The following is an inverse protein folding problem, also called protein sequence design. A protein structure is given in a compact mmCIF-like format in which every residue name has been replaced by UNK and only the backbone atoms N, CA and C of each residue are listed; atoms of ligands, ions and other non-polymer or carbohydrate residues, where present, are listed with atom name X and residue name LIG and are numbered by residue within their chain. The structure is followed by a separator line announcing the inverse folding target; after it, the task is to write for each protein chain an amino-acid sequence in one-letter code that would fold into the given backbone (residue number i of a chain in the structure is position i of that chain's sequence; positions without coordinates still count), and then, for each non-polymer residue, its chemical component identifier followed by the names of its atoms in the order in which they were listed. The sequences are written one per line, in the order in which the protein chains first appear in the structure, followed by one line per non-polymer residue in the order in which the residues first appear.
data_IF_072027530812
#
_entry.id   IF_072027530812
#
_cell.length_a   1.000
_cell.length_b   1.000
_cell.length_c   1.000
_cell.angle_alpha   90.00
_cell.angle_beta   90.00
_cell.angle_gamma   90.00
#
_symmetry.space_group_name_H-M   'P 1'
#
loop_
_entity.id
_entity.type
_entity.pdbx_description
1 polymer ?
#
# COMPACT_ATOMS: atom_id res chain seq x y z
N UNK A 1 -18.39 26.04 -59.87
CA UNK A 1 -17.83 24.84 -58.56
C UNK A 1 -17.79 24.77 -57.37
N UNK A 2 -19.16 25.23 -56.60
CA UNK A 2 -18.46 25.61 -55.17
C UNK A 2 -18.44 24.32 -54.34
N UNK A 3 -16.96 24.13 -53.48
CA UNK A 3 -16.49 23.63 -52.57
C UNK A 3 -17.34 23.68 -51.03
N UNK A 4 -18.21 23.41 -50.83
CA UNK A 4 -18.69 23.08 -49.65
C UNK A 4 -18.03 22.95 -49.05
N UNK A 5 -17.29 23.34 -47.29
CA UNK A 5 -16.45 22.78 -46.49
C UNK A 5 -17.50 22.67 -45.43
N UNK A 6 -17.44 20.94 -45.24
CA UNK A 6 -18.06 20.46 -44.06
C UNK A 6 -17.84 21.16 -42.74
N UNK A 7 -18.01 21.82 -42.15
CA UNK A 7 -17.73 21.84 -40.85
C UNK A 7 -18.43 21.04 -39.72
N UNK A 8 -17.44 20.40 -39.41
CA UNK A 8 -17.60 19.22 -38.46
C UNK A 8 -17.93 19.74 -36.96
N UNK A 9 -19.11 20.11 -36.62
CA UNK A 9 -19.61 20.14 -34.86
C UNK A 9 -19.00 19.27 -34.23
N UNK A 10 -17.71 19.66 -33.85
CA UNK A 10 -16.96 19.07 -32.98
C UNK A 10 -16.97 19.89 -31.71
N UNK A 11 -17.50 20.94 -31.48
CA UNK A 11 -17.55 21.96 -30.72
C UNK A 11 -18.56 21.91 -29.73
N UNK A 12 -17.75 21.70 -28.40
CA UNK A 12 -18.45 20.93 -27.18
C UNK A 12 -18.75 19.38 -26.69
N UNK A 13 -18.14 19.05 -28.09
CA UNK A 13 -18.01 17.21 -27.52
C UNK A 13 -17.15 16.90 -26.13
N UNK A 14 -15.93 17.83 -25.89
CA UNK A 14 -15.13 17.89 -24.55
C UNK A 14 -16.27 18.10 -23.33
N UNK A 15 -16.88 19.22 -24.02
CA UNK A 15 -17.68 19.65 -22.48
C UNK A 15 -18.68 18.63 -21.87
N UNK A 16 -19.72 18.13 -22.85
CA UNK A 16 -20.65 16.96 -22.82
C UNK A 16 -20.16 15.78 -22.29
N UNK A 17 -18.54 15.30 -22.78
CA UNK A 17 -18.02 14.05 -21.93
C UNK A 17 -17.84 14.32 -20.87
N UNK A 18 -17.37 15.52 -20.29
CA UNK A 18 -17.33 15.80 -18.82
C UNK A 18 -18.45 15.56 -17.95
N UNK A 19 -18.03 14.38 -17.76
CA UNK A 19 -18.86 13.74 -16.40
C UNK A 19 -18.78 14.56 -15.50
N UNK A 20 -19.92 15.15 -14.98
CA UNK A 20 -20.28 16.17 -13.80
C UNK A 20 -19.47 15.91 -12.16
N UNK A 21 -19.19 14.66 -12.21
CA UNK A 21 -18.90 13.94 -10.72
C UNK A 21 -17.59 13.46 -10.86
N UNK A 22 -16.94 13.53 -12.07
CA UNK A 22 -15.08 13.23 -11.95
C UNK A 22 -14.69 15.02 -11.66
N UNK A 23 -13.58 14.86 -10.85
CA UNK A 23 -13.22 15.94 -10.54
C UNK A 23 -11.62 16.19 -11.48
N UNK A 24 -11.83 17.33 -11.84
CA UNK A 24 -10.44 17.58 -13.24
C UNK A 24 -9.27 17.20 -12.64
N UNK A 25 -8.45 17.11 -13.27
CA UNK A 25 -7.07 16.98 -13.04
C UNK A 25 -6.23 18.20 -12.67
N UNK A 26 -7.19 19.66 -12.19
CA UNK A 26 -6.48 20.15 -11.78
C UNK A 26 -6.85 20.55 -10.30
N UNK A 27 -8.54 19.63 -10.63
CA UNK A 27 -9.03 20.01 -8.91
C UNK A 27 -8.15 18.90 -8.03
N UNK A 28 -8.41 18.03 -8.71
CA UNK A 28 -7.02 16.71 -8.17
C UNK A 28 -5.57 16.75 -7.90
N UNK A 29 -4.87 18.18 -8.39
CA UNK A 29 -3.93 18.74 -7.84
C UNK A 29 -3.98 19.61 -6.77
N UNK A 30 -4.91 19.93 -6.08
CA UNK A 30 -5.23 20.96 -5.14
C UNK A 30 -4.85 19.90 -4.16
N UNK A 31 -3.97 20.78 -3.38
CA UNK A 31 -3.71 20.41 -2.12
C UNK A 31 -2.91 19.01 -1.92
N UNK A 32 -2.36 18.92 -2.74
CA UNK A 32 -1.74 17.28 -3.25
C UNK A 32 -2.82 16.35 -2.80
N UNK A 33 -3.95 16.31 -3.24
CA UNK A 33 -5.48 15.47 -2.87
C UNK A 33 -4.99 14.08 -3.89
N UNK A 34 -4.63 13.90 -4.82
CA UNK A 34 -4.51 13.35 -5.46
C UNK A 34 -3.48 12.21 -4.94
N UNK A 35 -2.48 12.50 -3.98
CA UNK A 35 -1.16 12.12 -3.85
C UNK A 35 -1.77 11.54 -2.32
N UNK A 36 -2.56 12.17 -1.51
CA UNK A 36 -3.44 11.83 -0.03
C UNK A 36 -4.25 10.46 -0.74
N UNK A 37 -4.64 10.51 -1.14
CA UNK A 37 -5.83 9.56 -1.94
C UNK A 37 -4.60 8.58 -1.63
N UNK A 38 -4.06 8.05 -2.66
CA UNK A 38 -3.32 7.14 -2.25
C UNK A 38 -2.63 6.73 -1.17
N UNK A 39 -2.04 8.11 -0.64
CA UNK A 39 -1.48 7.43 0.52
C UNK A 39 -2.13 6.86 1.97
N UNK A 40 -3.66 7.50 1.65
CA UNK A 40 -4.42 7.02 2.73
C UNK A 40 -5.20 5.74 2.26
N UNK A 41 -4.75 5.13 1.16
CA UNK A 41 -5.53 4.29 0.87
C UNK A 41 -4.13 2.83 0.95
N UNK A 42 -2.64 3.60 0.91
CA UNK A 42 -1.78 2.70 1.36
C UNK A 42 -1.97 2.32 2.67
N UNK A 43 -2.38 3.00 3.70
CA UNK A 43 -2.49 2.99 5.23
C UNK A 43 -3.26 2.19 5.47
N UNK A 44 -4.61 2.51 4.57
CA UNK A 44 -5.34 1.53 5.31
C UNK A 44 -5.39 0.09 4.95
N UNK A 45 -4.31 -0.48 4.18
CA UNK A 45 -4.26 -1.74 3.39
C UNK A 45 -3.08 -2.21 4.61
N UNK A 46 -1.76 -1.54 4.79
CA UNK A 46 -0.77 -1.57 5.23
C UNK A 46 -0.94 -1.90 6.81
N UNK A 47 -2.02 -1.34 7.50
CA UNK A 47 -2.68 -1.55 8.39
C UNK A 47 -4.22 -1.65 8.81
N UNK A 48 -4.47 -2.48 7.99
CA UNK A 48 -6.00 -3.00 8.05
C UNK A 48 -6.60 -2.89 9.65
N UNK A 49 -7.79 -2.35 9.35
CA UNK A 49 -8.69 -1.88 10.97
C UNK A 49 -9.69 -3.01 10.57
N UNK A 50 -10.75 -3.38 11.73
CA UNK A 50 -11.51 -4.23 11.98
C UNK A 50 -12.38 -4.46 10.86
N UNK A 51 -13.22 -5.60 11.01
CA UNK A 51 -13.89 -7.16 10.39
C UNK A 51 -13.05 -7.30 8.70
N UNK A 52 -13.30 -7.63 8.45
CA UNK A 52 -13.09 -8.57 7.20
C UNK A 52 -12.01 -8.49 6.48
N UNK A 53 -10.76 -7.07 7.01
CA UNK A 53 -9.75 -7.50 6.53
C UNK A 53 -8.68 -7.67 7.53
N UNK A 54 -9.00 -7.00 8.81
CA UNK A 54 -7.50 -7.67 9.60
C UNK A 54 -8.60 -9.06 10.44
N UNK A 55 -9.59 -8.79 10.22
CA UNK A 55 -9.90 -10.17 10.86
C UNK A 55 -9.18 -11.65 9.85
N UNK A 56 -8.87 -11.16 8.37
CA UNK A 56 -8.45 -12.42 7.55
C UNK A 56 -6.98 -12.32 7.59
N UNK A 57 -6.33 -10.97 7.87
CA UNK A 57 -5.06 -10.56 8.08
C UNK A 57 -4.55 -11.27 9.25
N UNK A 58 -4.68 -10.99 10.39
CA UNK A 58 -4.59 -11.00 11.34
C UNK A 58 -4.78 -11.86 12.31
N UNK A 59 -6.28 -11.46 12.60
CA UNK A 59 -7.34 -12.64 13.59
C UNK A 59 -7.45 -14.23 13.43
N UNK A 60 -7.54 -14.46 12.62
CA UNK A 60 -7.88 -15.77 11.88
C UNK A 60 -6.69 -16.38 11.60
N UNK A 61 -5.54 -16.03 11.41
CA UNK A 61 -4.50 -16.30 10.73
C UNK A 61 -3.28 -16.57 11.95
N UNK A 62 -2.77 -14.93 12.51
CA UNK A 62 -1.95 -14.92 13.06
C UNK A 62 -1.92 -15.28 14.30
N UNK A 63 -2.91 -15.11 15.28
CA UNK A 63 -3.32 -15.66 16.55
C UNK A 63 -3.76 -17.27 16.38
N UNK A 64 -4.47 -17.84 15.51
CA UNK A 64 -4.66 -19.06 15.56
C UNK A 64 -3.16 -20.46 15.57
N UNK A 65 -2.37 -19.44 14.33
CA UNK A 65 -1.11 -20.03 14.04
C UNK A 65 -0.13 -19.82 15.01
N UNK A 66 -0.37 -18.40 16.11
CA UNK A 66 0.74 -18.25 16.80
C UNK A 66 0.32 -18.81 18.28
N UNK A 67 -0.90 -19.16 18.45
CA UNK A 67 -1.47 -19.92 19.42
C UNK A 67 -1.69 -18.97 20.43
N UNK A 68 -2.01 -17.84 20.24
CA UNK A 68 -2.35 -16.62 21.00
C UNK A 68 -3.95 -16.71 21.56
N UNK A 69 -4.32 -17.52 20.18
CA UNK A 69 -5.87 -17.60 20.10
C UNK A 69 -6.42 -19.09 20.01
N UNK A 70 -7.57 -19.43 20.93
CA UNK A 70 -8.42 -20.23 19.60
C UNK A 70 -9.58 -20.07 20.44
N UNK A 71 -10.69 -21.15 19.26
CA UNK A 71 -11.97 -20.79 19.24
C UNK A 71 -12.83 -21.85 20.61
N UNK A 72 -13.55 -21.32 21.09
CA UNK A 72 -14.51 -21.73 21.97
C UNK A 72 -15.51 -23.14 21.85
N UNK A 73 -15.61 -23.16 20.43
CA UNK A 73 -16.55 -24.26 20.30
C UNK A 73 -16.50 -24.82 19.13
N UNK A 74 -16.74 -25.43 18.35
CA UNK A 74 -16.47 -26.18 16.82
C UNK A 74 -16.17 -25.53 15.86
N UNK A 75 -15.69 -24.46 15.92
CA UNK A 75 -15.65 -22.77 15.20
C UNK A 75 -15.57 -23.39 13.38
N UNK A 76 -16.76 -22.76 13.09
CA UNK A 76 -17.10 -22.61 11.66
C UNK A 76 -16.74 -24.63 11.18
N UNK A 77 -17.56 -24.66 11.80
CA UNK A 77 -17.62 -26.47 11.61
C UNK A 77 -16.08 -27.10 10.94
N UNK A 78 -15.31 -27.04 11.89
CA UNK A 78 -13.55 -26.94 11.72
C UNK A 78 -13.10 -26.79 10.50
N UNK A 79 -13.64 -25.84 10.01
CA UNK A 79 -13.21 -25.29 8.87
C UNK A 79 -12.62 -24.08 8.85
N UNK A 80 -11.37 -24.10 9.49
CA UNK A 80 -10.55 -22.73 10.26
C UNK A 80 -8.79 -23.14 10.52
N UNK A 81 -8.37 -21.92 10.59
CA UNK A 81 -6.56 -22.31 10.23
C UNK A 81 -6.25 -23.09 11.43
N UNK A 82 -6.76 -23.00 13.06
CA UNK A 82 -5.79 -24.08 13.74
C UNK A 82 -5.99 -25.36 13.61
N UNK A 83 -6.99 -25.46 12.66
CA UNK A 83 -6.85 -27.23 12.40
C UNK A 83 -6.45 -27.37 10.87
N UNK A 84 -5.93 -26.63 10.14
CA UNK A 84 -4.99 -26.51 8.98
C UNK A 84 -5.90 -26.88 7.46
N UNK A 85 -7.93 -26.57 7.68
CA UNK A 85 -8.68 -26.88 7.14
C UNK A 85 -9.03 -25.25 7.23
N UNK A 86 -8.41 -24.24 6.94
CA UNK A 86 -9.52 -22.94 6.48
C UNK A 86 -9.78 -22.76 4.99
N UNK A 87 -10.99 -22.45 4.56
CA UNK A 87 -12.00 -22.14 3.85
C UNK A 87 -10.80 -21.28 2.51
N UNK A 88 -10.72 -21.83 1.29
CA UNK A 88 -9.86 -20.88 0.19
C UNK A 88 -10.67 -19.75 0.21
N UNK A 89 -11.52 -19.13 -0.12
CA UNK A 89 -12.23 -17.92 0.26
C UNK A 89 -10.78 -16.75 1.44
N UNK A 90 -10.83 -17.16 2.88
CA UNK A 90 -9.87 -16.58 3.49
C UNK A 90 -8.48 -17.31 3.13
N UNK A 91 -7.89 -17.98 3.03
CA UNK A 91 -6.53 -18.05 2.40
C UNK A 91 -6.19 -17.36 1.38
N UNK A 92 -7.20 -16.72 0.34
CA UNK A 92 -7.23 -16.00 -0.72
C UNK A 92 -7.24 -14.41 -0.31
N UNK A 93 -8.10 -14.26 0.98
CA UNK A 93 -8.52 -12.80 0.98
C UNK A 93 -7.16 -11.85 0.82
N UNK A 94 -6.04 -12.03 2.03
CA UNK A 94 -5.15 -10.70 2.17
C UNK A 94 -4.63 -10.45 1.21
N UNK A 95 -4.28 -11.96 0.16
CA UNK A 95 -3.46 -11.79 -0.90
C UNK A 95 -4.68 -10.81 -2.62
N UNK A 96 -5.49 -11.35 -2.60
CA UNK A 96 -6.62 -10.79 -3.28
C UNK A 96 -6.72 -9.19 -3.43
N UNK A 97 -7.22 -9.37 -1.63
CA UNK A 97 -7.73 -7.98 -1.56
C UNK A 97 -6.44 -6.73 -1.07
N UNK A 98 -5.53 -7.10 -0.44
CA UNK A 98 -4.66 -5.77 -0.08
C UNK A 98 -3.61 -6.07 -1.18
N UNK A 99 -2.87 -7.19 -2.02
CA UNK A 99 -1.55 -6.86 -2.77
C UNK A 99 -1.91 -5.92 -4.05
N UNK A 100 -3.58 -5.76 -4.21
CA UNK A 100 -3.58 -4.85 -5.61
C UNK A 100 -4.18 -3.33 -5.47
N UNK A 101 -4.33 -3.41 -4.26
CA UNK A 101 -4.55 -2.09 -3.71
C UNK A 101 -3.52 -1.22 -3.18
N UNK A 102 -2.35 -1.80 -2.46
CA UNK A 102 -1.11 -1.30 -2.09
C UNK A 102 -0.20 -1.39 -3.19
N UNK A 103 -0.07 -2.26 -4.34
CA UNK A 103 0.91 -1.92 -5.50
C UNK A 103 0.35 -0.97 -6.12
N UNK A 104 -1.63 -1.15 -6.60
CA UNK A 104 -1.89 0.30 -7.62
C UNK A 104 -1.50 1.40 -6.98
N UNK A 105 -2.06 1.85 -5.30
CA UNK A 105 -1.59 3.01 -5.06
C UNK A 105 -0.11 3.60 -5.27
N UNK A 106 0.84 2.97 -4.43
CA UNK A 106 2.12 2.81 -4.81
C UNK A 106 2.62 3.40 -5.77
N UNK A 107 2.23 2.91 -6.98
CA UNK A 107 2.49 3.01 -8.12
C UNK A 107 1.96 4.57 -8.75
N UNK A 108 0.74 4.96 -8.19
CA UNK A 108 0.50 6.17 -8.75
C UNK A 108 1.57 6.94 -7.64
N UNK A 109 1.62 7.22 -6.35
CA UNK A 109 2.70 7.84 -5.59
C UNK A 109 4.02 7.69 -6.21
N UNK A 110 4.53 6.64 -6.71
CA UNK A 110 5.91 7.01 -7.07
C UNK A 110 5.68 7.59 -8.65
N UNK A 111 4.73 7.73 -9.28
CA UNK A 111 4.43 8.30 -10.49
C UNK A 111 4.55 9.80 -10.35
N UNK A 112 3.89 10.65 -9.27
CA UNK A 112 3.18 11.63 -9.11
C UNK A 112 4.17 12.06 -8.11
N UNK A 113 5.45 11.66 -7.60
CA UNK A 113 6.50 12.25 -6.40
C UNK A 113 7.95 12.16 -7.56
N UNK A 114 7.89 11.37 -8.71
CA UNK A 114 9.15 11.17 -9.65
C UNK A 114 10.18 10.89 -8.38
N UNK A 115 9.35 9.56 -7.70
CA UNK A 115 10.50 8.32 -7.15
C UNK A 115 10.99 9.36 -6.01
N UNK A 116 10.85 10.58 -5.29
CA UNK A 116 11.39 11.47 -4.13
C UNK A 116 10.70 12.08 -3.66
N UNK A 117 11.29 12.82 -2.54
CA UNK A 117 10.35 13.27 -1.26
C UNK A 117 9.61 12.82 -0.38
N UNK A 118 9.31 13.44 0.48
CA UNK A 118 8.67 12.90 1.72
C UNK A 118 7.54 11.81 1.60
N UNK A 119 6.81 11.90 0.79
CA UNK A 119 5.26 11.10 0.36
C UNK A 119 5.55 9.80 -0.08
N UNK A 120 6.74 10.09 -1.27
CA UNK A 120 7.05 8.38 -1.60
C UNK A 120 8.56 7.74 -0.76
N UNK A 121 9.09 8.51 -0.02
CA UNK A 121 9.69 7.60 1.73
C UNK A 121 8.37 6.68 2.43
N UNK A 122 7.70 7.87 3.13
CA UNK A 122 6.61 7.35 3.85
C UNK A 122 5.80 5.91 3.00
N UNK A 123 5.34 6.31 0.86
CA UNK A 123 4.74 5.26 0.54
C UNK A 123 5.79 4.00 0.54
N UNK A 124 7.13 4.05 0.62
CA UNK A 124 8.05 3.03 0.69
C UNK A 124 8.00 2.20 2.00
N UNK A 125 7.69 2.82 2.80
CA UNK A 125 7.64 2.23 4.28
C UNK A 125 6.51 1.45 4.26
N UNK A 126 5.06 2.13 3.94
CA UNK A 126 4.03 1.41 3.70
C UNK A 126 3.63 0.33 3.29
N UNK A 127 4.20 -0.06 1.97
CA UNK A 127 4.78 -0.53 0.97
C UNK A 127 5.43 -2.09 1.69
N UNK A 128 6.32 -1.53 2.20
CA UNK A 128 7.33 -2.67 2.99
C UNK A 128 6.33 -3.41 3.86
N UNK A 129 5.58 -2.62 5.11
CA UNK A 129 4.81 -2.43 5.97
C UNK A 129 3.72 -3.88 5.52
N UNK A 130 2.78 -3.40 4.02
CA UNK A 130 2.10 -4.37 3.81
C UNK A 130 2.72 -5.82 3.44
N UNK A 131 3.39 -5.64 2.56
CA UNK A 131 4.50 -7.05 1.99
C UNK A 131 5.14 -7.65 2.43
N UNK A 132 5.75 -6.94 3.60
CA UNK A 132 5.98 -7.94 4.50
C UNK A 132 5.24 -9.23 5.39
N UNK A 133 4.10 -8.55 5.38
CA UNK A 133 3.11 -9.55 6.02
C UNK A 133 2.58 -10.40 4.96
N UNK A 134 2.10 -10.13 3.60
CA UNK A 134 1.89 -11.11 2.55
C UNK A 134 2.75 -12.24 2.07
N UNK A 135 4.24 -11.75 2.04
CA UNK A 135 5.79 -12.69 2.16
C UNK A 135 5.30 -13.13 3.32
N UNK A 136 5.63 -13.09 4.36
CA UNK A 136 5.23 -13.74 5.95
C UNK A 136 3.92 -14.92 5.83
N UNK A 137 3.21 -14.59 4.94
CA UNK A 137 2.00 -15.61 4.92
C UNK A 137 1.74 -16.42 3.61
N UNK A 138 2.39 -16.04 2.33
CA UNK A 138 2.67 -16.64 1.17
C UNK A 138 4.00 -17.25 0.55
N UNK A 139 5.28 -16.56 0.59
CA UNK A 139 6.51 -16.88 0.72
C UNK A 139 6.74 -15.55 -0.54
N UNK A 140 6.64 -16.60 -1.82
CA UNK A 140 6.93 -15.78 -3.15
C UNK A 140 5.70 -14.88 -3.19
N UNK A 141 6.18 -13.63 -3.68
CA UNK A 141 4.87 -12.43 -4.18
C UNK A 141 5.45 -11.84 -5.92
N UNK A 142 4.12 -11.23 -6.31
CA UNK A 142 4.58 -10.16 -7.57
C UNK A 142 4.81 -8.90 -7.15
N UNK A 143 6.33 -8.63 -7.11
CA UNK A 143 6.26 -7.39 -6.35
C UNK A 143 6.68 -6.25 -7.88
N UNK A 144 6.46 -6.80 -9.39
CA UNK A 144 6.68 -5.84 -10.73
C UNK A 144 8.18 -5.58 -10.81
N UNK A 145 9.45 -6.53 -10.18
CA UNK A 145 10.37 -6.20 -10.34
C UNK A 145 11.24 -7.05 -11.66
N UNK A 146 10.24 -8.24 -11.95
CA UNK A 146 10.67 -8.77 -12.96
C UNK A 146 9.89 -8.36 -14.35
N UNK A 147 10.49 -8.69 -15.71
CA UNK A 147 10.57 -8.67 -16.79
C UNK A 147 8.60 -8.48 -17.49
N UNK A 148 7.92 -9.67 -16.68
CA UNK A 148 6.81 -10.00 -16.65
C UNK A 148 5.69 -9.60 -15.15
N UNK A 149 5.01 -8.57 -14.90
CA UNK A 149 4.52 -7.88 -14.28
C UNK A 149 3.88 -9.26 -12.86
N UNK A 150 3.47 -10.20 -13.44
CA UNK A 150 3.30 -11.56 -12.84
C UNK A 150 3.79 -12.77 -12.66
N UNK A 151 5.33 -12.34 -12.90
CA UNK A 151 6.19 -13.68 -12.39
C UNK A 151 6.55 -13.02 -10.47
N UNK A 152 6.43 -14.11 -10.48
CA UNK A 152 6.65 -14.04 -8.46
C UNK A 152 8.12 -14.05 -8.43
N UNK A 153 8.76 -13.20 -7.46
CA UNK A 153 10.00 -12.72 -6.44
C UNK A 153 9.99 -13.90 -5.67
N UNK A 154 11.19 -15.07 -5.80
CA UNK A 154 11.47 -15.79 -3.80
C UNK A 154 11.04 -14.53 -2.97
N UNK A 155 10.92 -15.45 -2.24
CA UNK A 155 10.69 -14.94 -0.77
C UNK A 155 11.85 -14.01 -0.48
N UNK A 156 12.82 -14.30 -0.52
CA UNK A 156 14.64 -13.87 -0.34
C UNK A 156 14.45 -12.63 -0.93
N UNK A 157 14.13 -12.43 -2.29
CA UNK A 157 14.30 -11.22 -2.70
C UNK A 157 13.12 -10.29 -2.88
N UNK A 158 11.82 -10.53 -2.51
CA UNK A 158 11.33 -9.64 -1.58
C UNK A 158 11.91 -9.24 -0.07
N UNK A 159 12.71 -9.92 0.35
CA UNK A 159 12.76 -9.18 1.65
C UNK A 159 14.13 -8.20 1.42
N UNK A 160 15.08 -8.96 0.16
CA UNK A 160 16.38 -7.97 -0.15
C UNK A 160 15.58 -6.57 -0.57
N UNK A 161 14.48 -6.79 -2.04
CA UNK A 161 13.70 -5.52 -1.69
C UNK A 161 13.24 -4.41 -1.09
N UNK A 162 12.14 -5.02 0.19
CA UNK A 162 11.95 -4.39 0.90
C UNK A 162 12.68 -3.63 1.79
N UNK A 163 14.15 -3.87 2.19
CA UNK A 163 14.92 -3.66 3.03
C UNK A 163 15.48 -2.63 1.89
N UNK A 164 16.09 -2.69 0.74
CA UNK A 164 16.37 -1.13 -0.08
C UNK A 164 15.22 -0.33 -0.23
N UNK A 165 14.33 -0.57 -0.35
CA UNK A 165 13.34 0.45 -0.30
C UNK A 165 13.05 1.12 1.17
N UNK A 166 13.20 0.77 2.41
CA UNK A 166 13.24 0.96 3.49
C UNK A 166 14.74 2.19 4.33
N UNK A 167 15.59 1.55 3.12
CA UNK A 167 16.94 2.36 3.58
C UNK A 167 16.57 3.21 2.58
N UNK A 168 16.73 3.44 1.11
CA UNK A 168 15.81 4.80 0.09
C UNK A 168 15.09 5.43 1.36
N UNK A 169 13.88 5.44 1.80
CA UNK A 169 13.35 5.95 2.62
C UNK A 169 13.84 6.49 4.29
N UNK A 170 14.75 5.96 4.48
CA UNK A 170 15.30 6.26 5.68
C UNK A 170 16.17 7.48 5.47
N UNK A 171 16.94 7.24 3.68
CA UNK A 171 18.20 8.34 3.62
C UNK A 171 17.14 9.77 3.09
N UNK A 172 16.17 9.64 2.61
CA UNK A 172 15.21 10.51 2.05
C UNK A 172 14.95 11.40 3.59
N UNK A 173 14.15 10.70 4.92
CA UNK A 173 13.91 11.49 5.81
C UNK A 173 14.88 12.00 6.69
N UNK A 174 16.05 10.84 7.01
CA UNK A 174 16.94 11.26 8.10
C UNK A 174 17.79 12.48 8.52
N UNK A 175 17.53 13.54 7.19
CA UNK A 175 18.40 14.74 6.90
C UNK A 175 17.28 15.69 7.34
N UNK A 176 16.10 15.61 6.76
CA UNK A 176 15.15 16.40 7.60
C UNK A 176 14.57 16.11 9.07
N UNK A 177 14.87 14.87 9.14
CA UNK A 177 14.31 15.17 11.06
C UNK A 177 15.71 15.43 12.02
N UNK A 178 17.14 15.74 11.14
CA UNK A 178 18.18 16.00 11.92
C UNK A 178 18.30 17.50 11.94
N UNK A 179 17.43 18.33 10.63
CA UNK A 179 17.61 19.75 10.75
C UNK A 179 16.22 20.36 11.41
N UNK A 180 14.95 19.25 12.11
CA UNK A 180 14.27 19.72 12.74
C UNK A 180 13.65 18.50 13.45
N UNK A 181 13.81 17.94 14.35
CA UNK A 181 13.13 16.87 15.39
C UNK A 181 11.61 16.77 15.00
N UNK A 182 11.11 18.14 15.42
CA UNK A 182 9.48 17.78 15.21
C UNK A 182 9.08 17.93 13.37
N UNK A 183 9.67 17.80 12.85
CA UNK A 183 9.39 17.92 11.32
C UNK A 183 8.03 17.44 11.03
N UNK A 184 6.95 17.85 10.21
CA UNK A 184 5.86 17.23 9.73
C UNK A 184 5.82 17.16 8.20
N UNK A 185 5.11 16.08 7.98
CA UNK A 185 4.40 16.12 5.83
C UNK A 185 3.66 15.05 5.84
N UNK A 186 2.55 15.49 5.36
CA UNK A 186 1.44 14.98 4.67
C UNK A 186 0.31 14.99 6.04
N UNK A 187 0.84 15.98 7.31
CA UNK A 187 -0.54 15.99 8.05
C UNK A 187 -1.71 15.42 8.30
N UNK A 188 -2.56 16.36 7.44
CA UNK A 188 -3.70 15.73 6.82
C UNK A 188 -4.15 14.37 6.53
N UNK A 189 -3.33 13.95 5.34
CA UNK A 189 -3.27 12.44 5.03
C UNK A 189 -2.78 11.69 5.86
N UNK A 190 -1.72 11.83 6.78
CA UNK A 190 -1.46 10.72 7.77
C UNK A 190 -2.18 10.51 9.08
N UNK A 191 -3.05 9.42 8.95
CA UNK A 191 -3.82 8.93 10.02
C UNK A 191 -2.85 8.29 10.92
N UNK A 192 -1.75 7.64 10.66
CA UNK A 192 -0.81 7.01 11.63
C UNK A 192 0.05 7.57 12.46
N UNK A 193 0.60 8.93 12.14
CA UNK A 193 1.52 9.38 12.96
C UNK A 193 1.26 10.96 12.98
N UNK A 194 0.34 11.25 12.34
CA UNK A 194 0.00 12.78 12.20
C UNK A 194 1.13 13.46 11.49
N UNK A 195 1.84 12.92 10.68
CA UNK A 195 2.42 13.63 9.59
C UNK A 195 4.10 13.51 10.32
N UNK A 196 4.61 13.45 11.58
CA UNK A 196 5.58 13.53 12.27
C UNK A 196 6.73 12.11 11.95
N UNK A 197 7.64 12.60 11.31
CA UNK A 197 9.05 12.02 10.28
C UNK A 197 9.25 11.30 11.07
N UNK A 198 9.70 11.78 12.28
CA UNK A 198 10.86 10.94 13.49
C UNK A 198 9.75 10.09 13.34
N UNK A 199 8.72 9.11 13.57
CA UNK A 199 7.96 8.49 13.87
C UNK A 199 8.12 7.16 12.49
N UNK A 200 8.15 8.35 11.32
CA UNK A 200 7.86 7.22 10.30
C UNK A 200 9.73 6.90 10.18
N UNK A 201 10.57 7.46 10.30
CA UNK A 201 11.73 6.83 10.38
C UNK A 201 12.13 5.87 11.75
N UNK A 202 11.69 5.98 12.43
CA UNK A 202 11.63 4.71 13.84
C UNK A 202 10.73 3.19 13.14
N UNK A 203 9.48 3.76 13.07
CA UNK A 203 8.76 2.81 12.29
C UNK A 203 9.97 1.63 10.82
N UNK A 204 10.15 2.70 10.19
CA UNK A 204 11.53 2.16 9.02
C UNK A 204 12.35 1.27 9.80
N UNK A 205 13.33 1.66 10.81
CA UNK A 205 14.31 1.20 11.02
C UNK A 205 13.78 -0.30 12.20
N UNK A 206 12.55 0.17 12.72
CA UNK A 206 11.92 -1.43 13.72
C UNK A 206 11.64 -2.22 12.27
N UNK A 207 10.78 -2.00 11.32
CA UNK A 207 10.60 -2.96 10.11
C UNK A 207 12.19 -4.11 9.61
N UNK A 208 13.03 -2.94 9.35
CA UNK A 208 14.78 -3.49 9.41
C UNK A 208 14.84 -4.15 9.96
N UNK A 209 14.86 -4.49 11.62
CA UNK A 209 15.05 -4.98 12.61
C UNK A 209 14.27 -6.30 12.50
N UNK A 210 12.86 -6.35 12.38
CA UNK A 210 12.10 -7.25 12.16
C UNK A 210 12.57 -8.51 11.62
N UNK A 211 12.57 -7.67 9.91
CA UNK A 211 13.28 -8.41 8.98
C UNK A 211 15.09 -9.26 9.06
N UNK A 212 15.79 -8.21 9.78
CA UNK A 212 16.93 -8.81 9.84
C UNK A 212 17.55 -10.29 10.98
N UNK A 213 16.20 -10.15 11.58
CA UNK A 213 15.82 -11.11 12.74
C UNK A 213 15.41 -12.43 11.84
N UNK A 214 14.71 -12.05 10.94
CA UNK A 214 13.91 -13.43 10.18
C UNK A 214 14.64 -14.16 9.24
N UNK A 215 15.85 -12.96 9.08
CA UNK A 215 17.07 -13.94 7.90
C UNK A 215 18.08 -14.51 8.50
#
# INVERSE_FOLDING_TARGET
MGVGTMASCTDGFEEANRQGNRASADELGRDNYSTGSFFIQMQNNAFPEQENAYQMNEDLIGNYLGRYMTYANNGFSDKNFARFNAPNGWVRYPFRDALPKVTSAFKDIERLTNKSGVTYAQALILKAQALLRLTDMYGPLPIGEESNVNAYSTQEKVYKTLIANLNTATDIIQPIIIASADAKANEEYDKVYSGQLSNWFKLANSLKLRMAIRM
#
